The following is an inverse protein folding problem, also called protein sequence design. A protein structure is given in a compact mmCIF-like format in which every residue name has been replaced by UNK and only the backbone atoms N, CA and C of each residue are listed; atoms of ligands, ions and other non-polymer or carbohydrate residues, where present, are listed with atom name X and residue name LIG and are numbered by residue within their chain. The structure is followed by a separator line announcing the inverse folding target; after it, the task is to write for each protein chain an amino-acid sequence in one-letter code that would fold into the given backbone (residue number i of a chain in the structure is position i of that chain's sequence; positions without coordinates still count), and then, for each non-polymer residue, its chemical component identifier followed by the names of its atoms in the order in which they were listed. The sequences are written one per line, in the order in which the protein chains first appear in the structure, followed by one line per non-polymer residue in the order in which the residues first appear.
data_IF_409679719930
#
_entry.id   IF_409679719930
#
_cell.length_a   1.000
_cell.length_b   1.000
_cell.length_c   1.000
_cell.angle_alpha   90.00
_cell.angle_beta   90.00
_cell.angle_gamma   90.00
#
_symmetry.space_group_name_H-M   'P 1'
#
loop_
_entity.id
_entity.type
_entity.pdbx_description
1 polymer ?
#
# COMPACT_ATOMS: atom_id res chain seq x y z
N UNK A 1 23.42 -9.36 -12.90
CA UNK A 1 22.06 -7.66 -12.25
C UNK A 1 22.74 -7.20 -11.67
N UNK A 2 23.51 -5.85 -12.20
CA UNK A 2 24.17 -5.11 -10.65
C UNK A 2 23.07 -4.52 -9.49
N UNK A 3 23.53 -4.85 -8.35
CA UNK A 3 22.65 -4.69 -7.40
C UNK A 3 22.45 -3.01 -7.53
N UNK A 4 21.00 -2.77 -7.19
CA UNK A 4 20.70 -1.16 -7.02
C UNK A 4 21.51 -1.08 -5.81
N UNK A 5 22.24 0.58 -5.57
CA UNK A 5 23.18 1.08 -4.75
C UNK A 5 22.08 1.88 -4.16
N UNK A 6 22.30 1.83 -2.90
CA UNK A 6 21.40 2.26 -1.66
C UNK A 6 20.61 3.51 -1.79
N UNK A 7 21.10 4.63 -2.41
CA UNK A 7 20.47 5.81 -2.77
C UNK A 7 19.09 5.68 -3.52
N UNK A 8 19.61 4.62 -4.96
CA UNK A 8 18.59 4.01 -5.54
C UNK A 8 17.28 3.48 -5.18
N UNK A 9 17.89 2.98 -3.82
CA UNK A 9 16.96 1.40 -2.96
C UNK A 9 15.50 2.65 -2.43
N UNK A 10 16.31 3.67 -2.09
CA UNK A 10 16.00 4.92 -0.93
C UNK A 10 14.72 5.74 -1.86
N UNK A 11 15.02 5.67 -3.32
CA UNK A 11 14.12 6.74 -3.91
C UNK A 11 13.27 5.87 -4.37
N UNK A 12 12.92 4.46 -4.55
CA UNK A 12 12.11 3.50 -4.77
C UNK A 12 11.58 3.05 -3.64
N UNK A 13 11.99 2.80 -2.78
CA UNK A 13 11.18 2.93 -1.13
C UNK A 13 10.17 4.02 -0.99
N UNK A 14 11.14 5.06 -1.38
CA UNK A 14 10.06 6.21 -1.27
C UNK A 14 9.10 6.70 -2.14
N UNK A 15 9.21 6.53 -3.58
CA UNK A 15 7.99 6.38 -4.80
C UNK A 15 6.80 5.50 -4.18
N UNK A 16 7.35 4.21 -3.69
CA UNK A 16 6.57 3.14 -2.90
C UNK A 16 5.68 3.48 -2.06
N UNK A 17 6.37 4.30 -1.08
CA UNK A 17 5.51 4.54 0.61
C UNK A 17 4.48 5.93 -0.01
N UNK A 18 4.94 6.73 -1.07
CA UNK A 18 4.05 7.83 -1.08
C UNK A 18 2.87 7.48 -2.12
N UNK A 19 3.20 6.54 -2.69
CA UNK A 19 1.85 5.46 -3.52
C UNK A 19 1.31 6.91 -4.32
N UNK A 20 1.89 7.81 -4.63
CA UNK A 20 1.07 8.67 -5.75
C UNK A 20 2.47 9.62 -6.51
N UNK A 21 2.25 10.18 -7.48
CA UNK A 21 3.25 10.88 -8.14
C UNK A 21 4.18 12.20 -7.46
N UNK A 22 5.67 12.13 -7.49
CA UNK A 22 6.49 12.57 -6.60
C UNK A 22 7.14 13.59 -7.62
N UNK A 23 7.33 14.84 -7.05
CA UNK A 23 8.11 15.68 -7.70
C UNK A 23 9.50 15.23 -7.33
N UNK A 24 10.44 16.14 -7.98
CA UNK A 24 11.84 15.95 -7.72
C UNK A 24 12.23 16.34 -6.40
N UNK A 25 11.69 17.85 -5.77
CA UNK A 25 11.49 18.88 -4.61
C UNK A 25 11.79 17.85 -3.42
N UNK A 26 10.11 16.80 -3.92
CA UNK A 26 10.22 15.75 -2.50
C UNK A 26 11.05 15.01 -2.68
N UNK A 27 11.62 14.15 -3.34
CA UNK A 27 12.73 13.50 -3.54
C UNK A 27 14.06 13.80 -3.03
N UNK A 28 14.29 15.12 -3.33
CA UNK A 28 15.46 15.49 -2.46
C UNK A 28 15.41 15.61 -1.34
N UNK A 29 14.36 15.97 -0.74
CA UNK A 29 14.43 16.45 0.68
C UNK A 29 14.45 15.30 1.36
N UNK A 30 13.08 14.21 1.33
CA UNK A 30 13.15 12.93 2.02
C UNK A 30 13.98 11.89 1.80
N UNK A 31 14.59 11.79 0.64
CA UNK A 31 15.96 10.89 0.55
C UNK A 31 17.21 11.86 1.05
N UNK A 32 17.43 13.11 1.68
CA UNK A 32 18.44 13.52 1.73
C UNK A 32 19.52 13.86 0.83
N UNK A 33 19.41 13.38 -0.32
CA UNK A 33 20.29 13.60 -1.53
C UNK A 33 20.67 15.29 -1.82
N UNK A 34 21.61 14.95 -2.04
CA UNK A 34 22.01 16.80 -3.08
C UNK A 34 21.52 16.60 -4.49
N UNK A 35 20.45 17.52 -5.07
CA UNK A 35 19.73 17.96 -6.46
C UNK A 35 20.21 17.03 -7.17
N UNK A 36 21.87 16.94 -7.77
CA UNK A 36 22.41 16.60 -9.12
C UNK A 36 22.53 15.13 -8.77
N UNK A 37 22.88 14.57 -7.47
CA UNK A 37 22.60 13.26 -7.50
C UNK A 37 21.49 12.93 -7.34
N UNK A 38 20.25 13.46 -6.70
CA UNK A 38 18.97 12.60 -7.33
C UNK A 38 18.81 12.73 -9.07
N UNK A 39 19.07 13.62 -9.85
CA UNK A 39 19.04 13.35 -10.81
C UNK A 39 19.75 12.63 -11.58
N UNK A 40 21.14 12.35 -11.51
CA UNK A 40 21.51 11.18 -11.68
C UNK A 40 20.77 9.60 -11.40
N UNK A 41 20.36 9.43 -10.36
CA UNK A 41 20.00 8.15 -9.92
C UNK A 41 18.55 8.09 -10.90
N UNK A 42 17.47 9.52 -10.60
CA UNK A 42 16.43 9.03 -11.12
C UNK A 42 16.39 8.83 -12.73
N UNK A 43 17.25 9.52 -13.49
CA UNK A 43 18.00 9.33 -14.99
C UNK A 43 18.29 7.97 -14.96
N UNK A 44 18.64 7.33 -14.12
CA UNK A 44 19.41 5.73 -14.48
C UNK A 44 18.18 5.01 -13.99
N UNK A 45 17.74 5.00 -13.09
CA UNK A 45 16.42 3.96 -12.61
C UNK A 45 15.19 4.47 -13.89
N UNK A 46 15.55 5.48 -14.45
CA UNK A 46 14.04 5.54 -15.61
C UNK A 46 14.36 4.56 -16.79
N UNK A 47 15.77 5.26 -17.23
CA UNK A 47 16.63 4.10 -18.21
C UNK A 47 16.25 2.66 -17.48
N UNK A 48 16.52 2.29 -16.63
CA UNK A 48 16.33 0.80 -16.41
C UNK A 48 14.62 0.72 -15.92
N UNK A 49 14.12 1.19 -16.22
CA UNK A 49 11.88 1.33 -16.54
C UNK A 49 11.56 0.79 -15.10
N UNK A 50 12.42 1.39 -14.05
CA UNK A 50 11.82 0.95 -12.40
C UNK A 50 11.13 2.66 -11.89
N UNK A 51 11.46 3.69 -13.03
CA UNK A 51 10.65 4.59 -12.73
C UNK A 51 9.96 5.42 -13.89
N UNK A 52 8.92 5.47 -13.91
CA UNK A 52 8.15 6.71 -15.18
C UNK A 52 7.81 7.92 -14.64
N UNK A 53 8.20 9.13 -15.60
CA UNK A 53 7.55 10.19 -15.14
C UNK A 53 6.59 10.81 -15.97
N UNK A 54 5.46 11.46 -15.22
CA UNK A 54 3.90 11.85 -15.72
C UNK A 54 4.63 12.76 -17.08
N UNK A 55 3.16 13.19 -17.40
CA UNK A 55 3.44 14.66 -18.39
C UNK A 55 3.91 16.09 -17.68
N UNK A 56 3.49 16.01 -15.95
CA UNK A 56 3.99 16.83 -15.39
C UNK A 56 5.39 17.17 -14.71
N UNK A 57 5.92 15.78 -15.47
CA UNK A 57 7.18 16.12 -14.91
C UNK A 57 7.42 15.19 -12.94
N UNK A 58 6.36 14.45 -13.01
CA UNK A 58 6.22 13.68 -11.71
C UNK A 58 6.74 12.43 -11.55
N UNK A 59 7.56 11.89 -10.65
CA UNK A 59 7.86 10.14 -10.67
C UNK A 59 6.76 9.78 -10.11
N UNK A 60 7.43 8.27 -11.07
CA UNK A 60 5.87 6.75 -10.42
C UNK A 60 6.82 6.01 -10.62
N UNK A 61 6.41 5.19 -9.23
CA UNK A 61 7.16 3.95 -9.48
C UNK A 61 6.24 2.61 -10.68
N UNK A 62 6.83 1.72 -11.24
CA UNK A 62 6.63 1.05 -12.45
C UNK A 62 6.35 -0.28 -11.46
N UNK A 63 6.21 -1.24 -12.38
CA UNK A 63 6.06 -2.38 -11.82
C UNK A 63 7.53 -3.30 -11.54
N UNK A 64 8.07 -3.04 -12.27
CA UNK A 64 9.77 -3.33 -12.78
C UNK A 64 10.49 -2.55 -11.72
N UNK A 65 9.92 -1.42 -10.79
CA UNK A 65 10.46 -0.59 -9.91
C UNK A 65 9.76 -1.47 -8.25
N UNK A 66 8.99 -2.12 -8.70
CA UNK A 66 7.77 -3.08 -7.23
C UNK A 66 8.57 -4.15 -7.14
N UNK A 67 8.95 -4.70 -8.02
CA UNK A 67 10.17 -6.21 -8.47
C UNK A 67 11.19 -5.87 -7.78
N UNK A 68 11.87 -4.18 -8.28
CA UNK A 68 13.17 -4.08 -7.50
C UNK A 68 13.57 -3.85 -6.21
N UNK A 69 12.15 -3.99 -5.50
CA UNK A 69 11.83 -3.63 -3.88
C UNK A 69 11.46 -5.48 -3.44
N UNK A 70 11.55 -6.46 -3.79
CA UNK A 70 11.25 -7.37 -3.65
C UNK A 70 9.56 -7.71 -3.41
N UNK A 71 8.98 -6.75 -3.75
CA UNK A 71 7.62 -6.72 -3.76
C UNK A 71 7.00 -8.47 -4.59
N UNK A 72 6.37 -8.54 -3.90
CA UNK A 72 5.26 -9.77 -4.78
C UNK A 72 4.82 -9.27 -6.05
N UNK A 73 5.11 -10.27 -7.07
CA UNK A 73 4.48 -10.33 -8.33
C UNK A 73 3.34 -10.65 -8.15
N UNK A 74 1.91 -9.99 -8.40
CA UNK A 74 0.85 -10.41 -8.40
C UNK A 74 0.31 -10.12 -9.64
N UNK A 75 -0.26 -12.18 -9.98
CA UNK A 75 -0.70 -12.47 -11.35
C UNK A 75 -2.40 -12.35 -11.23
N UNK A 76 -3.00 -12.68 -12.40
CA UNK A 76 -4.35 -12.18 -12.17
C UNK A 76 -4.89 -13.45 -11.45
N UNK A 77 -4.83 -14.78 -11.51
CA UNK A 77 -5.13 -15.65 -10.32
C UNK A 77 -4.80 -15.27 -9.03
N UNK A 78 -3.67 -14.69 -8.68
CA UNK A 78 -3.47 -14.50 -7.30
C UNK A 78 -4.62 -13.27 -6.82
N UNK A 79 -4.47 -12.44 -7.60
CA UNK A 79 -5.62 -11.05 -7.48
C UNK A 79 -6.92 -11.48 -7.22
N UNK A 80 -7.17 -12.27 -8.14
CA UNK A 80 -8.79 -13.20 -7.82
C UNK A 80 -8.98 -13.84 -6.50
N UNK A 81 -7.78 -14.25 -5.72
CA UNK A 81 -8.02 -15.24 -4.83
C UNK A 81 -7.82 -14.29 -3.81
N UNK A 82 -6.92 -12.96 -3.85
CA UNK A 82 -7.17 -12.02 -2.93
C UNK A 82 -8.58 -11.26 -2.63
N UNK A 83 -8.78 -11.00 -3.93
CA UNK A 83 -10.29 -9.98 -3.90
C UNK A 83 -11.54 -11.60 -3.33
N UNK A 84 -11.59 -12.65 -3.34
CA UNK A 84 -12.18 -13.45 -3.07
C UNK A 84 -12.90 -13.44 -2.07
N UNK A 85 -14.23 -13.44 -1.58
CA UNK A 85 -14.62 -14.04 -0.33
C UNK A 85 -13.92 -15.01 0.54
N UNK A 86 -13.62 -14.74 1.64
CA UNK A 86 -13.25 -15.81 2.86
C UNK A 86 -14.79 -16.36 3.47
N UNK A 87 -14.73 -17.81 4.20
CA UNK A 87 -16.17 -18.18 5.16
C UNK A 87 -16.31 -17.05 5.92
N UNK A 88 -17.28 -17.63 6.97
CA UNK A 88 -17.34 -16.18 7.85
C UNK A 88 -16.54 -16.26 9.16
N UNK A 89 -15.75 -17.57 9.59
CA UNK A 89 -15.32 -17.91 10.50
C UNK A 89 -14.11 -17.23 10.25
N UNK A 90 -13.36 -16.67 8.79
CA UNK A 90 -12.30 -15.89 8.25
C UNK A 90 -12.02 -14.19 8.15
N UNK A 91 -13.59 -14.21 8.23
CA UNK A 91 -14.02 -12.50 7.88
C UNK A 91 -13.02 -12.07 9.23
N UNK A 92 -12.93 -10.59 8.35
CA UNK A 92 -12.44 -9.75 9.29
C UNK A 92 -13.81 -9.14 10.79
N UNK A 93 -13.41 -9.62 11.64
CA UNK A 93 -14.56 -9.07 12.65
C UNK A 93 -13.87 -7.34 13.79
N UNK A 94 -15.04 -6.67 13.49
CA UNK A 94 -14.53 -5.60 14.25
C UNK A 94 -14.82 -5.47 15.47
N UNK A 95 -14.34 -4.80 15.89
CA UNK A 95 -14.03 -4.61 17.88
C UNK A 95 -13.90 -2.60 18.21
N UNK A 96 -14.64 -2.42 18.96
CA UNK A 96 -13.90 -1.07 19.46
C UNK A 96 -12.73 -1.38 20.80
N UNK A 97 -13.03 -2.31 21.18
CA UNK A 97 -11.79 -3.17 22.57
C UNK A 97 -12.25 -4.59 22.39
N UNK A 98 -11.02 -4.98 23.66
CA UNK A 98 -11.25 -6.63 23.55
C UNK A 98 -12.42 -6.50 24.58
N UNK A 99 -13.16 -8.07 24.16
CA UNK A 99 -14.46 -8.43 24.02
C UNK A 99 -15.63 -7.05 24.00
N UNK A 100 -15.58 -6.34 22.97
CA UNK A 100 -16.56 -5.74 22.77
C UNK A 100 -16.77 -5.42 21.23
N UNK A 101 -17.68 -6.71 20.25
CA UNK A 101 -18.10 -6.51 19.20
C UNK A 101 -18.62 -5.59 18.73
N UNK A 102 -18.47 -4.84 17.54
CA UNK A 102 -19.50 -4.24 17.12
C UNK A 102 -20.55 -5.27 16.26
N UNK A 103 -20.15 -6.43 16.03
CA UNK A 103 -21.51 -7.22 15.56
C UNK A 103 -20.96 -7.02 13.90
N UNK A 104 -20.85 -6.42 13.06
CA UNK A 104 -19.68 -6.01 11.94
C UNK A 104 -18.94 -6.98 11.34
N UNK A 105 -18.63 -7.58 10.55
CA UNK A 105 -17.74 -8.56 9.79
C UNK A 105 -17.36 -7.98 8.64
N UNK A 106 -16.33 -8.27 7.93
CA UNK A 106 -16.33 -8.14 6.17
C UNK A 106 -15.51 -9.69 6.11
N UNK A 107 -16.05 -9.91 4.71
CA UNK A 107 -15.99 -11.42 4.50
C UNK A 107 -14.90 -11.49 3.13
N UNK A 108 -14.72 -9.82 2.59
CA UNK A 108 -13.59 -10.27 1.51
C UNK A 108 -12.91 -8.41 1.43
N UNK A 109 -12.00 -7.99 0.40
CA UNK A 109 -11.40 -7.23 1.03
C UNK A 109 -11.74 -5.80 0.63
N UNK A 110 -12.60 -6.19 -0.39
CA UNK A 110 -13.39 -4.92 -1.07
C UNK A 110 -14.96 -4.62 -0.10
N UNK A 111 -15.49 -5.56 0.25
CA UNK A 111 -16.24 -5.18 1.94
C UNK A 111 -15.79 -4.29 2.79
N UNK A 112 -14.27 -4.61 3.15
CA UNK A 112 -13.66 -4.39 4.28
C UNK A 112 -13.44 -2.52 3.72
N UNK A 113 -12.95 -2.59 2.72
CA UNK A 113 -12.77 -1.27 2.08
C UNK A 113 -14.49 -0.18 2.05
N UNK A 114 -15.26 -0.95 1.92
CA UNK A 114 -16.47 -0.35 1.98
C UNK A 114 -16.56 -0.10 3.32
N UNK A 115 -16.70 -1.16 4.67
CA UNK A 115 -16.87 -0.74 5.78
C UNK A 115 -16.04 0.19 6.60
N UNK A 116 -14.40 0.27 6.41
CA UNK A 116 -13.51 1.20 6.94
C UNK A 116 -14.02 2.75 6.75
N UNK A 117 -15.49 3.09 5.44
CA UNK A 117 -15.75 4.56 5.51
C UNK A 117 -16.54 5.14 6.33
N UNK A 118 -17.31 3.79 7.36
CA UNK A 118 -19.17 4.28 8.15
C UNK A 118 -18.49 3.91 9.56
N UNK A 119 -17.39 2.61 9.86
CA UNK A 119 -17.43 2.15 10.96
C UNK A 119 -17.39 3.04 12.13
N UNK A 120 -16.85 2.76 13.59
CA UNK A 120 -16.61 3.64 14.36
C UNK A 120 -15.45 4.01 14.25
N UNK A 121 -14.74 4.81 14.54
CA UNK A 121 -13.48 5.23 13.99
C UNK A 121 -12.56 4.85 15.36
N UNK A 122 -12.92 4.65 16.77
CA UNK A 122 -12.54 3.97 17.54
C UNK A 122 -12.21 2.35 17.24
N UNK A 123 -12.98 2.12 16.48
CA UNK A 123 -12.97 0.72 16.12
C UNK A 123 -11.47 -0.03 15.31
N UNK A 124 -11.19 1.97 14.18
CA UNK A 124 -9.98 1.80 13.09
C UNK A 124 -8.79 2.10 13.63
N UNK A 125 -9.11 2.60 15.04
CA UNK A 125 -7.95 3.07 15.70
C UNK A 125 -7.79 1.77 16.70
N UNK A 126 -8.16 0.89 17.56
CA UNK A 126 -8.07 -0.12 18.44
C UNK A 126 -7.18 -1.30 17.45
N UNK A 127 -8.04 -1.64 15.85
CA UNK A 127 -7.78 -2.67 15.08
C UNK A 127 -6.45 -2.34 14.39
N UNK A 128 -5.79 -1.20 13.94
CA UNK A 128 -4.94 -0.64 13.60
C UNK A 128 -3.44 -0.36 15.03
N UNK A 129 -4.03 -0.32 15.43
CA UNK A 129 -2.98 -0.04 16.73
C UNK A 129 -2.10 -1.89 16.45
N UNK A 130 -2.94 -2.96 16.76
CA UNK A 130 -2.88 -3.87 17.21
C UNK A 130 -2.16 -4.63 16.14
N UNK A 131 -2.42 -4.33 14.62
CA UNK A 131 -2.16 -4.75 13.46
C UNK A 131 -2.82 -5.73 13.17
N UNK A 132 -4.43 -5.52 13.35
CA UNK A 132 -4.99 -6.85 12.90
C UNK A 132 -5.36 -6.68 11.58
N UNK A 133 -5.38 -5.10 11.24
CA UNK A 133 -5.54 -5.38 9.42
C UNK A 133 -4.74 -6.19 8.25
N UNK A 134 -3.54 -5.20 9.02
CA UNK A 134 -2.29 -5.99 7.87
C UNK A 134 -2.24 -7.09 8.18
N UNK A 135 -2.71 -8.08 9.48
CA UNK A 135 -2.22 -9.57 9.87
C UNK A 135 -3.84 -10.25 9.09
N UNK A 136 -4.69 -9.44 8.63
CA UNK A 136 -5.91 -10.11 8.29
C UNK A 136 -5.57 -10.41 7.00
N UNK A 137 -5.13 -8.87 5.95
CA UNK A 137 -4.59 -8.55 4.73
C UNK A 137 -3.53 -9.81 3.90
N UNK A 138 -2.43 -9.85 4.83
CA UNK A 138 -1.62 -11.10 5.11
C UNK A 138 -1.76 -12.51 4.41
N UNK A 139 -3.26 -12.83 5.77
CA UNK A 139 -3.83 -13.93 5.35
C UNK A 139 -4.93 -14.47 4.01
N UNK A 140 -5.44 -12.99 3.35
CA UNK A 140 -5.55 -12.99 2.25
C UNK A 140 -4.71 -13.57 0.92
N UNK A 141 -3.44 -12.71 1.01
CA UNK A 141 -2.18 -13.50 0.46
C UNK A 141 -1.47 -12.09 -0.61
N UNK A 142 -2.24 -10.79 0.28
CA UNK A 142 -1.21 -9.29 -0.49
C UNK A 142 -0.03 -8.64 0.66
N UNK A 143 0.87 -9.18 -0.09
CA UNK A 143 2.12 -9.02 0.52
C UNK A 143 2.12 -6.96 0.58
N UNK A 144 2.10 -6.71 -0.15
CA UNK A 144 2.45 -5.32 -0.80
C UNK A 144 0.98 -4.60 0.04
N UNK A 145 -0.05 -4.70 0.20
CA UNK A 145 -0.73 -4.51 1.02
C UNK A 145 -0.61 -4.09 2.59
N UNK A 146 -0.41 -5.35 3.05
CA UNK A 146 0.46 -5.56 4.34
C UNK A 146 1.59 -4.65 4.74
N UNK A 147 2.38 -4.80 3.73
CA UNK A 147 3.61 -3.36 4.02
C UNK A 147 2.86 -2.16 4.70
N UNK A 148 2.02 -1.80 3.53
CA UNK A 148 1.71 -0.31 3.64
C UNK A 148 0.42 -0.35 4.83
N UNK A 149 0.01 -1.13 5.10
CA UNK A 149 -1.10 -0.90 6.58
C UNK A 149 0.15 -0.81 7.76
N UNK A 150 0.75 -1.53 7.77
CA UNK A 150 2.11 -1.53 9.49
C UNK A 150 2.44 0.18 8.22
N UNK A 151 2.89 0.27 7.53
CA UNK A 151 3.94 2.03 7.34
C UNK A 151 2.55 3.06 7.99
N UNK A 152 1.64 2.71 7.76
CA UNK A 152 0.36 3.75 8.25
C UNK A 152 0.41 3.76 9.81
N UNK A 153 0.39 2.39 10.42
CA UNK A 153 0.50 1.93 11.57
C UNK A 153 1.35 2.78 12.38
N UNK A 154 2.55 2.58 11.63
CA UNK A 154 4.13 3.36 12.20
C UNK A 154 4.30 4.83 12.21
N UNK A 155 2.98 5.44 11.87
CA UNK A 155 3.08 6.82 11.71
C UNK A 155 2.43 7.50 12.62
N UNK A 156 1.67 6.74 13.13
CA UNK A 156 0.95 6.49 14.71
C UNK A 156 -0.46 7.94 14.15
N UNK A 157 -0.91 7.75 13.12
CA UNK A 157 -1.57 8.75 12.60
C UNK A 157 -3.22 8.18 13.87
N UNK A 158 -4.39 9.10 14.09
CA UNK A 158 -5.03 9.01 14.91
C UNK A 158 -6.38 9.22 14.27
N UNK A 159 -7.91 8.93 14.86
CA UNK A 159 -9.12 9.35 14.24
C UNK A 159 -9.47 9.43 12.57
N UNK A 160 -10.26 10.42 11.99
CA UNK A 160 -10.77 10.51 10.52
C UNK A 160 -9.31 10.02 9.82
N UNK A 161 -8.24 11.20 10.39
CA UNK A 161 -6.70 10.73 9.32
C UNK A 161 -6.35 9.89 9.26
N UNK A 162 -6.66 8.50 10.00
CA UNK A 162 -6.06 7.20 10.26
C UNK A 162 -6.99 6.74 9.23
N UNK A 163 -8.32 7.06 9.22
CA UNK A 163 -9.50 6.44 8.81
C UNK A 163 -9.07 6.34 7.10
N UNK A 164 -8.75 8.04 6.61
CA UNK A 164 -8.56 8.81 5.68
C UNK A 164 -7.51 7.99 4.92
N UNK A 165 -6.33 7.40 5.73
CA UNK A 165 -5.14 7.00 5.14
C UNK A 165 -5.65 5.57 4.79
N UNK A 166 -5.86 4.47 5.62
CA UNK A 166 -6.48 3.10 5.51
C UNK A 166 -7.12 3.20 4.30
N UNK A 167 -8.13 3.95 4.56
CA UNK A 167 -9.50 3.57 3.40
C UNK A 167 -8.86 4.10 2.22
N UNK A 168 -8.25 4.94 1.49
CA UNK A 168 -7.66 5.55 0.35
C UNK A 168 -6.62 4.65 0.07
N UNK A 169 -6.02 4.19 0.94
CA UNK A 169 -4.54 2.86 0.49
C UNK A 169 -5.20 1.62 0.08
N UNK A 170 -6.63 1.16 0.64
CA UNK A 170 -7.27 -0.29 0.62
C UNK A 170 -7.96 0.03 -0.56
N UNK A 171 -8.37 1.19 -0.81
CA UNK A 171 -9.73 1.61 -1.85
C UNK A 171 -8.59 1.03 -3.37
N UNK A 172 -7.48 1.96 -2.96
CA UNK A 172 -6.23 1.90 -4.38
C UNK A 172 -5.64 0.82 -4.34
N UNK A 173 -5.55 -0.30 -3.69
CA UNK A 173 -5.02 -1.25 -3.63
C UNK A 173 -6.22 -2.22 -4.26
N UNK A 174 -7.58 -2.17 -3.80
CA UNK A 174 -8.87 -3.10 -4.93
C UNK A 174 -8.87 -2.61 -6.60
N UNK A 175 -9.02 -1.37 -6.78
CA UNK A 175 -9.12 -0.68 -7.74
C UNK A 175 -7.66 -1.14 -8.90
N UNK A 176 -6.48 -1.65 -8.34
CA UNK A 176 -5.29 -1.91 -9.14
C UNK A 176 -5.62 -3.94 -8.96
N UNK A 177 -6.07 -4.36 -7.89
CA UNK A 177 -6.45 -5.93 -7.77
C UNK A 177 -7.36 -5.98 -9.19
N UNK A 178 -8.44 -5.58 -8.77
CA UNK A 178 -9.45 -5.56 -9.96
C UNK A 178 -8.93 -5.12 -11.75
N UNK A 179 -8.01 -4.43 -11.74
CA UNK A 179 -7.57 -4.18 -13.36
C UNK A 179 -6.69 -5.28 -13.38
N UNK A 180 -6.12 -6.35 -12.69
CA UNK A 180 -5.66 -6.88 -12.67
C UNK A 180 -5.89 -8.38 -13.28
N UNK A 181 -7.12 -8.25 -12.01
CA UNK A 181 -8.18 -9.95 -12.36
C UNK A 181 -9.10 -9.55 -13.79
N UNK A 182 -9.58 -8.37 -14.11
CA UNK A 182 -9.85 -8.45 -15.44
C UNK A 182 -9.63 -8.87 -16.67
N UNK A 183 -10.80 -9.85 -17.73
CA UNK A 183 -9.97 -10.07 -18.58
C UNK A 183 -9.50 -9.22 -19.46
N UNK A 184 -8.51 -8.67 -20.57
CA UNK A 184 -8.54 -8.36 -21.26
C UNK A 184 -9.23 -8.34 -22.60
#
# INVERSE_FOLDING_TARGET
MKQLSKEKKDILELLWRINKPVNLENIVRVAKLKTRSAIMHLSTLKKMGHVSVTKDGLYVLTDQGREALDLQKIDRNLARKILSKVPQEKAFHFYIEIDKPLMVSSNSLTDFCEKIQSIEVKSIEFHSLRGDFELWVHFLGDIELTKRLRTIREMNLTGEELRREIYETVKSRCEELQRIASPN
#
